data_IF_852244133561
#
_entry.id   IF_852244133561
#
_cell.length_a   1.000
_cell.length_b   1.000
_cell.length_c   1.000
_cell.angle_alpha   90.00
_cell.angle_beta   90.00
_cell.angle_gamma   90.00
#
_symmetry.space_group_name_H-M   'P 1'
#
loop_
_entity.id
_entity.type
_entity.pdbx_description
1 polymer ?
#
# COMPACT_ATOMS: atom_id res chain seq x y z
N UNK A 1 4.61 9.78 25.67
CA UNK A 1 3.38 9.80 25.30
C UNK A 1 3.84 10.80 23.96
N UNK A 2 2.79 11.07 22.71
CA UNK A 2 3.51 12.05 21.68
C UNK A 2 2.53 13.19 22.16
N UNK A 3 3.54 15.09 21.97
CA UNK A 3 2.68 16.00 22.16
C UNK A 3 1.89 16.24 21.15
N UNK A 4 0.76 17.43 21.53
CA UNK A 4 -0.46 18.13 20.42
C UNK A 4 0.69 18.09 19.19
N UNK A 5 1.98 19.42 19.80
CA UNK A 5 2.75 20.36 18.62
C UNK A 5 3.64 18.60 17.35
N UNK A 6 3.44 17.48 18.08
CA UNK A 6 4.81 16.42 17.56
C UNK A 6 3.28 15.91 16.22
N UNK A 7 2.18 16.03 16.38
CA UNK A 7 0.84 15.57 15.61
C UNK A 7 1.03 16.50 14.55
N UNK A 8 0.35 17.87 14.92
CA UNK A 8 0.49 18.99 13.85
C UNK A 8 1.55 19.23 12.96
N UNK A 9 2.90 18.62 13.25
CA UNK A 9 3.84 18.74 12.32
C UNK A 9 4.01 17.62 11.16
N UNK A 10 2.71 16.80 11.31
CA UNK A 10 2.88 16.61 9.84
C UNK A 10 2.13 17.35 8.58
N UNK A 11 3.20 16.97 7.33
CA UNK A 11 2.70 17.54 6.21
C UNK A 11 1.69 17.87 5.68
N UNK A 12 0.82 16.86 6.07
CA UNK A 12 -0.35 16.33 5.50
C UNK A 12 -1.54 17.26 6.36
N UNK A 13 -0.99 17.72 7.29
CA UNK A 13 -2.17 18.82 8.53
C UNK A 13 -1.86 20.13 7.67
N UNK A 14 -3.33 20.67 7.11
CA UNK A 14 -3.34 22.06 6.56
C UNK A 14 -3.33 21.60 5.12
N UNK A 15 -2.81 20.80 4.49
CA UNK A 15 -2.71 20.61 2.82
C UNK A 15 -3.89 19.62 2.06
N UNK A 16 -4.79 20.29 1.15
CA UNK A 16 -5.11 20.06 0.90
C UNK A 16 -5.11 18.31 -0.26
N UNK A 17 -5.73 17.46 -0.32
CA UNK A 17 -5.44 16.91 -1.85
C UNK A 17 -5.40 17.26 -2.77
N UNK A 18 -5.67 18.30 -3.13
CA UNK A 18 -5.42 18.76 -4.56
C UNK A 18 -4.20 19.16 -5.10
N UNK A 19 -3.74 19.94 -4.08
CA UNK A 19 -2.66 20.89 -3.75
C UNK A 19 -1.37 19.63 -3.71
N UNK A 20 -1.47 18.88 -2.60
CA UNK A 20 -0.42 17.88 -3.19
C UNK A 20 -0.48 17.26 -4.09
N UNK A 21 -1.67 16.84 -4.63
CA UNK A 21 -1.68 15.90 -6.01
C UNK A 21 -0.56 17.09 -7.42
N UNK A 22 -1.11 18.14 -7.04
CA UNK A 22 -0.72 19.51 -8.40
C UNK A 22 0.67 19.93 -7.93
N UNK A 23 1.59 19.63 -6.74
CA UNK A 23 2.77 19.73 -6.53
C UNK A 23 3.55 18.64 -6.47
N UNK A 24 3.10 17.02 -6.68
CA UNK A 24 3.81 15.65 -7.01
C UNK A 24 3.91 15.71 -8.96
N UNK A 25 2.63 16.26 -9.00
CA UNK A 25 2.79 16.19 -10.79
C UNK A 25 3.07 17.30 -11.29
N UNK A 26 3.69 18.24 -11.03
CA UNK A 26 4.56 19.85 -11.60
C UNK A 26 5.53 19.05 -11.04
N UNK A 27 6.19 18.45 -10.10
CA UNK A 27 7.71 18.15 -10.14
C UNK A 27 7.94 16.55 -10.86
N UNK A 28 6.92 15.53 -10.84
CA UNK A 28 7.50 14.22 -11.80
C UNK A 28 6.68 13.79 -12.65
N UNK A 29 5.63 14.81 -12.80
CA UNK A 29 4.60 14.62 -14.01
C UNK A 29 3.56 13.37 -13.75
N UNK A 30 2.75 12.85 -14.83
CA UNK A 30 1.69 11.97 -14.28
C UNK A 30 2.46 10.36 -14.82
N UNK A 31 3.67 10.48 -15.82
CA UNK A 31 4.17 9.21 -16.24
C UNK A 31 4.80 8.47 -15.04
N UNK A 32 5.60 9.18 -14.36
CA UNK A 32 6.36 8.67 -12.95
C UNK A 32 5.64 8.47 -12.21
N UNK A 33 4.50 9.06 -11.84
CA UNK A 33 3.52 8.75 -10.88
C UNK A 33 2.78 7.40 -10.80
N UNK A 34 2.64 7.26 -12.33
CA UNK A 34 1.40 6.09 -12.99
C UNK A 34 2.34 4.49 -13.06
N UNK A 35 4.18 5.28 -13.36
CA UNK A 35 5.21 4.43 -13.13
C UNK A 35 5.19 3.52 -11.63
N UNK A 36 5.20 4.68 -10.38
CA UNK A 36 5.46 4.01 -9.51
C UNK A 36 4.21 3.81 -8.44
N UNK A 37 3.49 4.48 -8.47
CA UNK A 37 2.33 4.31 -7.73
C UNK A 37 1.65 3.52 -8.58
N UNK A 38 1.42 3.12 -9.79
CA UNK A 38 0.68 1.86 -10.30
C UNK A 38 -1.36 2.22 -10.46
N UNK A 39 -1.64 3.20 -10.30
CA UNK A 39 -3.02 3.74 -10.10
C UNK A 39 -3.85 4.28 -11.51
N UNK A 40 -4.84 3.40 -11.74
CA UNK A 40 -5.61 3.59 -13.23
C UNK A 40 -5.29 5.10 -13.56
N UNK A 41 -5.98 5.93 -12.32
CA UNK A 41 -6.21 7.37 -12.52
C UNK A 41 -4.69 8.27 -13.26
N UNK A 42 -4.23 7.65 -13.12
CA UNK A 42 -2.92 8.25 -13.57
C UNK A 42 -2.70 7.54 -15.08
N UNK A 43 -3.04 6.88 -15.25
CA UNK A 43 -2.29 6.57 -16.64
C UNK A 43 -3.13 6.59 -17.68
N UNK A 44 -4.76 6.37 -17.34
CA UNK A 44 -5.90 6.67 -18.12
C UNK A 44 -6.45 8.56 -18.30
N UNK A 45 -6.09 9.11 -19.04
CA UNK A 45 -6.67 10.92 -19.24
C UNK A 45 -6.32 11.05 -17.73
N UNK A 46 -5.38 11.42 -17.41
CA UNK A 46 -4.86 12.09 -15.83
C UNK A 46 -5.36 13.87 -15.79
N UNK A 47 -6.18 13.48 -14.95
CA UNK A 47 -6.38 15.01 -14.89
C UNK A 47 -6.65 15.35 -13.25
N UNK A 48 -6.16 16.13 -12.69
CA UNK A 48 -5.97 16.93 -11.50
C UNK A 48 -7.49 16.44 -11.01
N UNK A 49 -8.51 17.71 -11.42
CA UNK A 49 -9.93 17.44 -10.40
C UNK A 49 -10.02 15.33 -10.58
N UNK A 50 -9.96 15.02 -11.79
CA UNK A 50 -10.66 13.45 -12.12
C UNK A 50 -10.04 12.89 -10.96
N UNK A 51 -8.81 12.62 -10.72
CA UNK A 51 -7.69 12.04 -9.96
C UNK A 51 -8.27 11.98 -8.27
N UNK A 52 -8.24 13.71 -8.12
CA UNK A 52 -8.79 13.75 -6.79
C UNK A 52 -10.30 13.37 -6.39
N UNK A 53 -10.98 13.17 -7.39
CA UNK A 53 -12.46 12.60 -6.69
C UNK A 53 -12.38 10.96 -6.92
N UNK A 54 -11.45 10.40 -7.37
CA UNK A 54 -11.23 9.18 -7.39
C UNK A 54 -10.24 8.84 -6.23
N UNK A 55 -9.20 9.64 -5.50
CA UNK A 55 -8.76 9.52 -4.29
C UNK A 55 -9.82 9.68 -3.34
N UNK A 56 -11.04 10.88 -2.91
CA UNK A 56 -11.54 10.80 -2.25
C UNK A 56 -12.53 9.64 -1.72
N UNK A 57 -13.06 8.83 -3.19
CA UNK A 57 -13.64 7.36 -2.96
C UNK A 57 -13.41 6.31 -2.32
N UNK A 58 -11.95 6.34 -3.00
CA UNK A 58 -10.74 5.34 -2.71
C UNK A 58 -9.70 5.39 -1.78
N UNK A 59 -9.90 5.06 -0.37
CA UNK A 59 -9.01 5.32 0.70
C UNK A 59 -7.87 4.85 0.79
N UNK A 60 -7.64 3.47 0.45
CA UNK A 60 -6.73 2.66 0.40
C UNK A 60 -5.71 3.64 -1.08
N UNK A 61 -6.01 4.19 -1.92
CA UNK A 61 -5.48 4.98 -3.19
C UNK A 61 -5.18 6.55 -2.69
N UNK A 62 -5.78 6.78 -1.80
CA UNK A 62 -5.79 8.25 -1.16
C UNK A 62 -4.49 7.82 -0.10
N UNK A 63 -3.87 6.83 0.74
CA UNK A 63 -3.26 6.51 2.03
C UNK A 63 -2.10 6.25 0.83
N UNK A 64 -2.23 5.77 -0.09
CA UNK A 64 -0.91 5.36 -1.20
C UNK A 64 -0.06 6.57 -1.61
N UNK A 65 -1.47 7.27 -2.26
CA UNK A 65 -0.94 8.78 -2.49
C UNK A 65 -0.19 9.80 -1.67
N UNK A 66 -0.59 9.87 -0.56
CA UNK A 66 -0.17 10.35 0.75
C UNK A 66 0.93 9.73 1.00
N UNK A 67 1.28 8.60 1.70
CA UNK A 67 1.91 7.78 1.87
C UNK A 67 3.58 8.30 0.96
N UNK A 68 3.60 8.31 -0.51
CA UNK A 68 3.92 8.43 -1.24
C UNK A 68 4.89 10.27 -1.21
N UNK A 69 3.99 10.86 -1.28
CA UNK A 69 3.91 12.41 -0.92
C UNK A 69 5.34 12.70 0.18
N UNK A 70 4.26 11.81 1.51
CA UNK A 70 5.73 11.82 2.84
C UNK A 70 7.36 11.50 2.76
N UNK A 71 7.31 10.05 2.32
CA UNK A 71 8.41 9.95 1.81
C UNK A 71 9.19 10.17 0.58
N UNK A 72 8.46 9.92 -0.68
CA UNK A 72 9.17 10.37 -1.89
C UNK A 72 9.25 11.67 -2.17
N UNK A 73 8.24 12.42 -1.73
CA UNK A 73 8.56 13.99 -2.52
C UNK A 73 8.62 15.17 -1.01
N UNK A 74 8.50 14.74 0.20
CA UNK A 74 9.23 15.22 1.33
C UNK A 74 10.07 14.70 2.22
N UNK A 75 10.65 13.54 1.47
CA UNK A 75 11.68 12.86 1.84
C UNK A 75 12.01 12.59 3.12
N UNK A 76 10.98 12.31 3.98
CA UNK A 76 10.90 11.85 5.20
C UNK A 76 11.30 11.04 5.47
N UNK A 77 12.11 10.01 6.69
CA UNK A 77 12.36 9.23 7.18
C UNK A 77 11.04 7.67 7.04
N UNK A 78 11.27 6.43 7.06
CA UNK A 78 10.36 6.15 7.20
C UNK A 78 9.58 5.51 8.39
N UNK A 79 8.66 6.08 8.67
CA UNK A 79 7.95 6.00 9.79
C UNK A 79 8.16 4.04 10.69
N UNK A 80 8.23 4.25 11.89
CA UNK A 80 7.88 3.24 12.44
C UNK A 80 6.42 2.22 12.36
N UNK A 81 6.95 0.84 12.73
CA UNK A 81 5.84 -0.11 12.03
C UNK A 81 4.65 -0.18 12.68
N UNK A 82 4.25 0.29 13.98
CA UNK A 82 3.20 0.62 14.61
C UNK A 82 2.87 2.18 13.90
N UNK A 83 3.70 3.04 13.96
CA UNK A 83 2.87 4.16 13.06
C UNK A 83 2.84 3.80 11.61
N UNK A 84 3.30 2.74 10.76
CA UNK A 84 2.72 2.63 9.80
C UNK A 84 1.55 1.93 9.23
N UNK A 85 1.06 1.45 10.33
CA UNK A 85 -0.49 0.81 10.25
C UNK A 85 -1.60 1.67 10.46
N UNK A 86 -0.79 2.76 10.89
CA UNK A 86 -1.90 4.00 11.11
C UNK A 86 -1.89 4.86 9.54
N UNK A 87 -2.91 5.44 9.35
CA UNK A 87 -3.39 6.34 8.05
C UNK A 87 -2.39 7.44 8.03
N UNK A 88 -2.24 7.85 6.80
CA UNK A 88 -0.48 8.82 6.92
C UNK A 88 -1.14 10.21 7.27
N UNK A 89 -2.37 10.12 7.97
CA UNK A 89 -2.68 11.62 8.33
C UNK A 89 -2.39 11.22 9.69
N UNK A 90 -2.62 10.64 10.45
CA UNK A 90 -2.65 10.02 11.85
C UNK A 90 -1.43 9.75 12.42
N UNK A 91 -0.20 9.70 11.21
CA UNK A 91 1.01 9.41 11.62
C UNK A 91 1.69 10.80 12.50
N UNK A 92 2.63 10.48 13.40
CA UNK A 92 3.38 11.27 14.09
C UNK A 92 4.65 12.02 13.40
N UNK A 93 5.22 12.74 12.98
CA UNK A 93 6.27 12.87 12.23
C UNK A 93 7.24 14.28 14.23
N UNK A 94 8.22 13.51 14.13
CA UNK A 94 9.21 14.30 15.40
C UNK A 94 9.35 15.61 14.86
N UNK A 95 9.32 16.58 16.13
CA UNK A 95 10.08 17.76 15.56
C UNK A 95 11.31 18.28 14.82
N UNK A 96 12.20 17.20 15.47
CA UNK A 96 13.37 16.95 14.78
C UNK A 96 13.35 17.20 13.20
N UNK A 97 12.43 15.76 12.76
CA UNK A 97 12.28 15.98 11.24
C UNK A 97 11.77 16.69 10.06
N UNK A 98 12.42 17.39 9.63
CA UNK A 98 11.85 18.33 8.97
C UNK A 98 11.60 17.39 7.33
N UNK A 99 10.83 18.20 6.13
CA UNK A 99 10.75 17.86 4.98
C UNK A 99 11.89 17.96 4.49
N UNK A 100 12.57 16.96 3.45
CA UNK A 100 13.60 17.63 2.32
C UNK A 100 13.46 17.74 0.89
N UNK A 101 14.39 17.61 0.09
CA UNK A 101 13.75 18.15 -1.25
C UNK A 101 13.36 16.43 -1.78
N UNK A 102 12.44 16.65 -2.75
CA UNK A 102 12.12 15.60 -3.49
C UNK A 102 12.90 15.06 -3.96
N UNK A 103 12.81 13.29 -4.00
CA UNK A 103 13.54 12.35 -4.15
C UNK A 103 13.61 12.36 -5.74
N UNK A 104 14.64 11.98 -6.27
CA UNK A 104 15.01 12.23 -7.89
C UNK A 104 14.31 10.89 -8.12
N UNK A 105 13.20 10.51 -8.65
CA UNK A 105 13.16 9.14 -9.84
C UNK A 105 12.89 9.39 -10.78
N UNK A 106 13.58 7.85 -11.33
CA UNK A 106 13.95 7.70 -12.72
C UNK A 106 12.70 6.66 -13.50
N UNK A 107 12.20 6.57 -14.45
CA UNK A 107 11.34 5.53 -15.71
C UNK A 107 11.96 4.32 -15.53
N UNK A 108 13.33 4.23 -15.23
CA UNK A 108 14.09 3.23 -15.79
C UNK A 108 14.16 2.58 -14.21
N UNK A 109 14.21 3.78 -13.23
CA UNK A 109 14.24 2.99 -11.52
C UNK A 109 12.87 2.13 -11.92
N UNK A 110 11.73 2.72 -11.90
CA UNK A 110 10.00 2.21 -11.72
C UNK A 110 10.24 0.73 -12.74
N UNK A 111 10.78 0.72 -14.11
CA UNK A 111 11.21 -0.48 -14.61
C UNK A 111 11.47 -1.74 -14.23
N UNK A 112 12.66 -1.44 -13.46
CA UNK A 112 13.53 -2.58 -12.78
C UNK A 112 12.98 -3.00 -11.59
N UNK A 113 12.29 -2.12 -10.62
CA UNK A 113 11.47 -2.42 -9.58
C UNK A 113 10.61 -3.32 -10.07
N UNK A 114 10.02 -3.31 -11.18
CA UNK A 114 8.42 -3.69 -11.92
C UNK A 114 8.96 -5.16 -11.93
N UNK A 115 10.36 -5.40 -12.99
CA UNK A 115 10.63 -6.46 -13.18
C UNK A 115 11.49 -7.64 -12.08
N UNK A 116 11.88 -6.77 -11.07
CA UNK A 116 12.74 -7.14 -10.15
C UNK A 116 11.55 -8.05 -9.18
N UNK A 117 10.42 -7.26 -9.06
CA UNK A 117 8.93 -7.90 -8.82
C UNK A 117 8.57 -9.08 -9.45
N UNK A 118 8.09 -9.09 -10.63
CA UNK A 118 7.67 -10.12 -11.56
C UNK A 118 8.66 -11.29 -11.48
N UNK A 119 10.30 -10.81 -11.94
CA UNK A 119 10.92 -12.55 -11.75
C UNK A 119 11.08 -12.72 -10.06
N UNK A 120 10.70 -12.01 -9.18
CA UNK A 120 10.45 -12.80 -7.52
C UNK A 120 9.52 -13.15 -7.40
N UNK A 121 7.99 -12.69 -7.91
CA UNK A 121 7.01 -13.77 -8.51
C UNK A 121 6.93 -15.11 -8.86
N UNK A 122 7.70 -15.38 -10.13
CA UNK A 122 7.77 -15.98 -10.88
C UNK A 122 8.68 -16.81 -10.11
N UNK A 123 9.88 -16.54 -9.26
CA UNK A 123 10.55 -17.56 -8.38
C UNK A 123 9.55 -17.94 -7.51
N UNK A 124 8.91 -17.47 -6.49
CA UNK A 124 7.70 -18.25 -5.88
C UNK A 124 6.96 -18.95 -6.15
N UNK A 125 6.42 -18.65 -7.59
CA UNK A 125 5.66 -19.87 -8.13
C UNK A 125 6.23 -20.94 -8.45
N UNK A 126 7.14 -20.93 -9.31
CA UNK A 126 7.52 -22.11 -9.18
C UNK A 126 8.54 -23.03 -8.36
N UNK A 127 8.63 -22.14 -7.11
CA UNK A 127 9.09 -23.00 -5.69
C UNK A 127 8.07 -23.78 -5.52
N UNK A 128 6.67 -23.15 -5.49
CA UNK A 128 5.75 -23.32 -4.98
C UNK A 128 5.14 -24.93 -5.55
N UNK A 129 5.10 -25.00 -6.62
CA UNK A 129 5.06 -25.94 -7.75
C UNK A 129 5.64 -27.48 -7.86
N UNK A 130 6.89 -26.81 -7.64
CA UNK A 130 8.06 -28.07 -6.92
C UNK A 130 7.85 -28.87 -5.97
N UNK A 131 7.20 -27.72 -4.95
CA UNK A 131 6.54 -28.84 -3.57
C UNK A 131 5.34 -29.55 -3.48
N UNK A 132 5.05 -29.00 -4.49
CA UNK A 132 3.29 -29.52 -5.06
C UNK A 132 3.35 -30.81 -5.84
N UNK A 133 4.37 -31.02 -6.89
CA UNK A 133 4.55 -32.13 -7.00
C UNK A 133 5.70 -33.35 -6.10
N UNK A 134 5.84 -33.03 -5.34
CA UNK A 134 6.87 -33.86 -4.46
C UNK A 134 5.69 -34.86 -3.81
N UNK A 135 5.06 -35.71 -4.28
CA UNK A 135 4.10 -36.57 -3.68
C UNK A 135 4.94 -36.91 -1.99
N UNK A 136 4.39 -36.58 -1.53
CA UNK A 136 4.41 -36.95 0.20
C UNK A 136 4.49 -38.85 -0.16
N UNK A 137 4.82 -39.62 0.48
CA UNK A 137 4.96 -41.27 0.38
C UNK A 137 4.39 -41.46 1.34
N UNK A 138 4.17 -40.47 2.16
CA UNK A 138 2.94 -41.15 3.44
C UNK A 138 1.75 -40.52 3.60
N UNK A 139 0.74 -40.61 2.47
CA UNK A 139 -0.38 -40.53 2.55
C UNK A 139 -1.23 -41.89 2.33
N UNK A 140 -0.87 -42.48 3.47
CA UNK A 140 -1.78 -43.92 3.43
C UNK A 140 -3.06 -43.34 3.97
N UNK A 141 -4.35 -44.35 3.07
CA UNK A 141 -6.20 -44.11 3.06
C UNK A 141 -6.05 -44.33 4.58
N UNK A 142 -6.26 -43.00 5.08
CA UNK A 142 -7.61 -43.23 6.17
C UNK A 142 -9.03 -43.24 5.82
N UNK A 143 -9.02 -44.46 6.16
CA UNK A 143 -10.52 -44.83 5.56
C UNK A 143 -11.13 -43.79 6.76
N UNK A 144 -12.67 -43.47 6.20
CA UNK A 144 -13.31 -42.29 6.75
C UNK A 144 -13.73 -42.92 7.91
N UNK A 145 -14.13 -42.56 9.29
CA UNK A 145 -14.75 -42.53 10.30
C UNK A 145 -16.10 -42.17 9.99
N UNK A 146 -17.53 -42.84 9.46
CA UNK A 146 -18.72 -42.39 9.76
C UNK A 146 -18.97 -41.91 11.25
N UNK A 147 -18.79 -40.58 11.41
CA UNK A 147 -19.54 -40.02 12.64
C UNK A 147 -19.35 -38.39 12.65
N UNK A 148 -21.14 -38.45 13.01
CA UNK A 148 -21.77 -37.00 13.03
C UNK A 148 -21.21 -36.68 14.50
N UNK A 149 -20.32 -35.13 14.07
CA UNK A 149 -20.02 -34.64 14.77
C UNK A 149 -20.30 -33.26 14.30
N UNK A 150 -20.97 -32.26 14.89
CA UNK A 150 -21.64 -30.97 15.20
C UNK A 150 -20.21 -30.00 14.73
N UNK A 151 -21.11 -29.01 13.85
CA UNK A 151 -20.60 -27.98 13.10
C UNK A 151 -20.70 -27.34 14.52
N UNK A 152 -19.92 -27.06 15.84
CA UNK A 152 -19.34 -25.48 16.50
C UNK A 152 -18.06 -25.11 16.54
N UNK A 153 -18.15 -23.48 16.13
CA UNK A 153 -16.95 -22.90 15.03
C UNK A 153 -16.03 -23.02 16.07
N UNK A 154 -14.85 -22.58 15.09
CA UNK A 154 -13.47 -22.43 15.32
C UNK A 154 -13.05 -21.24 14.00
N UNK A 155 -12.54 -20.36 14.75
CA UNK A 155 -12.97 -18.74 14.14
C UNK A 155 -11.67 -18.88 12.38
N UNK A 156 -12.50 -18.10 11.53
CA UNK A 156 -12.15 -17.97 10.15
C UNK A 156 -10.52 -17.16 10.26
N UNK A 157 -9.93 -17.07 9.79
CA UNK A 157 -9.24 -16.27 9.26
C UNK A 157 -9.64 -14.67 9.29
N UNK A 158 -9.05 -14.38 10.42
CA UNK A 158 -8.86 -12.90 10.80
C UNK A 158 -8.29 -11.78 9.43
N UNK A 159 -8.91 -11.46 8.28
CA UNK A 159 -8.35 -10.78 7.33
C UNK A 159 -8.84 -9.47 7.65
N UNK A 160 -8.33 -8.44 8.44
CA UNK A 160 -8.64 -7.04 8.84
C UNK A 160 -9.61 -5.90 7.59
N UNK A 161 -8.93 -6.37 6.07
CA UNK A 161 -9.32 -5.84 4.99
C UNK A 161 -10.51 -6.48 4.34
N UNK A 162 -11.19 -7.16 5.17
CA UNK A 162 -12.05 -7.76 4.22
C UNK A 162 -13.66 -7.37 3.93
N UNK A 163 -13.82 -6.02 4.91
CA UNK A 163 -15.15 -5.40 5.19
C UNK A 163 -15.23 -3.82 4.55
N UNK A 164 -15.30 -3.93 3.38
CA UNK A 164 -15.69 -2.59 2.89
C UNK A 164 -17.22 -2.71 1.57
N UNK A 165 -17.85 -3.54 2.18
CA UNK A 165 -19.20 -3.25 1.56
C UNK A 165 -20.27 -3.71 2.31
N UNK A 166 -21.28 -2.22 2.76
CA UNK A 166 -22.76 -2.51 2.20
C UNK A 166 -23.36 -1.45 3.68
N UNK A 167 -24.15 -0.39 3.38
CA UNK A 167 -24.87 0.61 3.56
C UNK A 167 -24.88 0.78 5.20
N UNK A 168 -25.18 2.48 5.25
CA UNK A 168 -26.70 2.96 4.52
C UNK A 168 -26.76 4.08 3.71
#
# INVERSE_FOLDING_TARGET
MYTQEEYENNPLHGTSLEQLLTEMVEHYGWEILAAYLNLNCFKNNPSIKASVKFLKKTEWAQHKVESFYLYQYKNLPRADDAMYELPPRDRIVPLHQKPGDPKELSLEDAERLRLKKAKASRERDSRGKQRADGKSPYRQQREKPSGRRSKEDSPADFNPYANFKSKE
#
